data_IF_160558479596
#
_entry.id   IF_160558479596
#
_cell.length_a   1.000
_cell.length_b   1.000
_cell.length_c   1.000
_cell.angle_alpha   90.00
_cell.angle_beta   90.00
_cell.angle_gamma   90.00
#
_symmetry.space_group_name_H-M   'P 1'
#
loop_
_entity.id
_entity.type
_entity.pdbx_description
1 polymer ?
#
# COMPACT_ATOMS: atom_id res chain seq x y z
N UNK A 1 -10.23 0.23 -9.53
CA UNK A 1 -9.09 0.54 -10.12
C UNK A 1 -8.43 1.74 -9.84
N UNK A 2 -6.71 1.88 -9.41
CA UNK A 2 -6.03 2.92 -9.07
C UNK A 2 -5.45 3.60 -10.13
N UNK A 3 -5.34 4.58 -10.67
CA UNK A 3 -4.35 4.74 -11.72
C UNK A 3 -2.97 5.26 -10.72
N UNK A 4 -2.04 4.77 -11.44
CA UNK A 4 -0.69 5.30 -11.02
C UNK A 4 -0.73 6.81 -10.81
N UNK A 5 -0.64 7.86 -11.77
CA UNK A 5 -1.18 8.83 -11.61
C UNK A 5 -1.47 9.64 -10.41
N UNK A 6 -2.47 8.87 -9.68
CA UNK A 6 -3.51 9.02 -8.83
C UNK A 6 -2.34 9.12 -7.74
N UNK A 7 -1.19 8.63 -7.35
CA UNK A 7 -0.64 8.45 -6.34
C UNK A 7 0.21 9.43 -6.05
N UNK A 8 0.54 10.07 -4.77
CA UNK A 8 1.61 10.62 -4.41
C UNK A 8 2.35 10.23 -3.41
N UNK A 9 3.68 10.13 -3.35
CA UNK A 9 4.49 9.57 -2.90
C UNK A 9 4.50 9.91 -1.37
N UNK A 10 4.76 8.88 -0.40
CA UNK A 10 4.18 9.75 1.07
C UNK A 10 5.38 9.55 1.79
N UNK A 11 6.03 8.63 1.32
CA UNK A 11 7.59 8.18 2.06
C UNK A 11 8.27 7.46 0.91
N UNK A 12 10.19 7.30 1.56
CA UNK A 12 10.52 6.55 0.38
C UNK A 12 9.94 5.26 0.56
N UNK A 13 10.71 4.37 -0.61
CA UNK A 13 10.29 3.18 -0.36
C UNK A 13 11.26 2.15 0.33
N UNK A 14 10.98 1.42 1.42
CA UNK A 14 11.36 0.91 1.99
C UNK A 14 11.78 -0.68 1.78
N UNK A 15 13.31 -0.64 1.62
CA UNK A 15 13.64 -2.21 1.04
C UNK A 15 14.08 -2.96 1.98
N UNK A 16 13.60 -4.29 1.97
CA UNK A 16 14.40 -4.93 3.08
C UNK A 16 14.81 -6.23 2.51
N UNK A 17 16.00 -6.63 3.56
CA UNK A 17 16.71 -7.77 2.80
C UNK A 17 16.32 -8.83 3.27
N UNK A 18 16.53 -10.27 2.68
CA UNK A 18 15.51 -11.44 3.35
C UNK A 18 14.47 -11.33 3.17
N UNK A 19 13.44 -10.70 2.53
CA UNK A 19 12.01 -9.90 2.56
C UNK A 19 11.23 -11.34 2.13
N UNK A 20 11.37 -12.52 1.82
CA UNK A 20 10.62 -13.49 0.92
C UNK A 20 9.20 -13.07 1.70
N UNK A 21 9.22 -12.95 2.94
CA UNK A 21 7.93 -13.74 3.52
C UNK A 21 6.56 -12.16 3.88
N UNK A 22 7.75 -11.08 3.09
CA UNK A 22 7.12 -10.04 3.23
C UNK A 22 6.22 -9.70 2.00
N UNK A 23 4.51 -9.89 2.54
CA UNK A 23 3.40 -9.53 1.60
C UNK A 23 2.40 -9.01 1.96
N UNK A 24 1.69 -8.85 1.22
CA UNK A 24 0.68 -7.65 1.43
C UNK A 24 -0.21 -8.11 2.89
N UNK A 25 -0.48 -9.12 2.86
CA UNK A 25 -1.30 -9.48 4.54
C UNK A 25 -0.19 -9.34 5.33
N UNK A 26 1.37 -9.35 5.19
CA UNK A 26 2.04 -9.23 6.64
C UNK A 26 1.94 -8.07 6.54
N UNK A 27 2.18 -7.13 6.07
CA UNK A 27 2.38 -5.76 6.27
C UNK A 27 0.74 -5.09 6.56
N UNK A 28 -0.11 -5.57 6.19
CA UNK A 28 -1.85 -5.15 6.61
C UNK A 28 -1.88 -5.82 8.06
N UNK A 29 -1.37 -7.07 8.41
CA UNK A 29 -1.26 -7.64 9.66
C UNK A 29 -0.66 -6.73 10.73
N UNK A 30 0.89 -6.21 10.26
CA UNK A 30 1.60 -5.23 11.06
C UNK A 30 0.92 -4.07 11.66
N UNK A 31 0.54 -3.31 10.46
CA UNK A 31 -0.40 -2.14 10.70
C UNK A 31 -1.33 -2.16 11.66
N UNK A 32 -2.31 -3.21 11.43
CA UNK A 32 -3.41 -3.35 12.74
C UNK A 32 -2.58 -3.87 13.80
N UNK A 33 -1.90 -4.32 13.82
CA UNK A 33 -1.55 -5.14 15.07
C UNK A 33 -1.23 -3.41 15.69
N UNK A 34 -0.08 -2.50 15.27
CA UNK A 34 0.07 -1.09 15.46
C UNK A 34 -0.95 -0.85 15.82
N UNK A 35 -1.79 -0.52 14.82
CA UNK A 35 -2.56 0.96 15.61
C UNK A 35 -3.80 0.50 16.12
N UNK A 36 -4.18 -0.66 16.61
CA UNK A 36 -4.74 -1.05 17.42
C UNK A 36 -4.01 -1.02 18.54
N UNK A 37 -2.65 -0.88 18.95
CA UNK A 37 -2.00 -0.88 20.10
C UNK A 37 -1.83 0.61 20.55
N UNK A 38 -2.12 1.67 19.45
CA UNK A 38 -1.87 2.74 19.66
C UNK A 38 -3.43 3.66 19.68
N UNK A 39 -4.50 2.91 19.77
CA UNK A 39 -6.05 2.82 19.54
C UNK A 39 -6.35 3.91 18.34
N UNK A 40 -5.63 3.49 17.18
CA UNK A 40 -6.35 4.27 16.01
C UNK A 40 -7.50 3.59 15.73
N UNK A 41 -7.86 3.99 15.12
CA UNK A 41 -9.00 2.98 14.38
C UNK A 41 -8.51 2.85 13.05
N UNK A 42 -8.31 2.12 11.59
CA UNK A 42 -8.16 2.03 10.22
C UNK A 42 -9.02 1.15 10.16
N UNK A 43 -9.02 0.69 8.53
CA UNK A 43 -9.65 -0.03 8.09
C UNK A 43 -9.28 -0.06 6.80
N UNK A 44 -9.39 -1.42 5.60
CA UNK A 44 -8.46 -1.82 4.81
C UNK A 44 -9.30 -2.33 3.64
N UNK A 45 -9.13 -1.95 2.19
CA UNK A 45 -9.66 -3.07 1.11
C UNK A 45 -8.68 -3.02 -0.01
N UNK A 46 -9.01 -4.57 -0.18
CA UNK A 46 -7.82 -4.56 -1.40
C UNK A 46 -8.51 -3.70 -2.72
N UNK A 47 -7.41 -3.71 -3.47
CA UNK A 47 -7.62 -2.93 -4.95
C UNK A 47 -6.01 -2.99 -5.63
N UNK A 48 -6.19 -2.54 -6.57
CA UNK A 48 -5.26 -2.17 -8.01
C UNK A 48 -4.60 -1.23 -8.52
N UNK A 49 -3.34 -1.04 -8.56
CA UNK A 49 -2.70 -0.02 -9.51
C UNK A 49 -2.60 -0.23 -10.15
N UNK A 50 -3.13 0.30 -11.60
CA UNK A 50 -2.48 0.10 -12.75
C UNK A 50 -1.64 1.29 -13.34
N UNK A 51 -0.64 1.01 -13.59
CA UNK A 51 0.41 2.04 -14.32
C UNK A 51 0.94 1.90 -15.91
N UNK A 52 1.63 2.19 -16.70
CA UNK A 52 2.43 2.12 -17.68
C UNK A 52 1.36 2.80 -18.88
N UNK A 53 2.42 2.48 -20.43
CA UNK A 53 1.59 3.04 -21.07
C UNK A 53 0.73 2.07 -22.09
N UNK A 54 0.34 2.66 -23.36
CA UNK A 54 -0.11 2.05 -24.23
C UNK A 54 0.48 0.98 -24.27
N UNK A 55 1.52 0.22 -24.66
CA UNK A 55 2.42 -0.89 -24.83
C UNK A 55 2.59 -1.70 -23.28
N UNK A 56 2.92 -1.27 -22.36
CA UNK A 56 3.47 -1.70 -21.64
C UNK A 56 2.92 -1.14 -19.68
N UNK A 57 1.57 -2.21 -20.34
CA UNK A 57 0.59 -1.69 -19.02
C UNK A 57 0.71 -2.94 -17.87
N UNK A 58 1.24 -2.38 -16.21
CA UNK A 58 1.16 -3.04 -15.46
C UNK A 58 0.17 -3.18 -14.65
N UNK A 59 -0.02 -3.93 -13.66
CA UNK A 59 -1.06 -4.18 -12.69
C UNK A 59 -0.75 -4.55 -11.27
N UNK A 60 -0.30 -3.88 -10.00
CA UNK A 60 -0.01 -4.15 -8.94
C UNK A 60 -1.35 -4.26 -7.94
N UNK A 61 -1.30 -5.62 -7.36
CA UNK A 61 -1.83 -5.83 -5.93
C UNK A 61 -1.48 -4.28 -5.18
N UNK A 62 -2.57 -4.22 -4.18
CA UNK A 62 -2.37 -3.13 -3.46
C UNK A 62 -3.14 -3.17 -2.00
N UNK A 63 -2.84 -2.56 -1.16
CA UNK A 63 -4.12 -2.63 -0.08
C UNK A 63 -4.45 -0.91 0.25
N UNK A 64 -5.72 -0.31 0.77
CA UNK A 64 -5.59 0.82 0.89
C UNK A 64 -6.07 1.14 2.42
N UNK A 65 -5.40 1.97 2.91
CA UNK A 65 -6.06 2.40 4.24
C UNK A 65 -6.96 3.39 4.58
N UNK A 66 -7.77 3.49 5.50
CA UNK A 66 -8.33 4.42 5.07
C UNK A 66 -9.12 4.74 6.90
N UNK A 67 -9.69 5.81 7.23
CA UNK A 67 -10.25 5.94 8.70
C UNK A 67 -11.69 5.93 8.64
N UNK A 68 -11.97 4.56 9.01
CA UNK A 68 -13.64 3.92 8.81
C UNK A 68 -14.52 5.44 9.06
N UNK A 69 -14.77 5.89 9.76
CA UNK A 69 -15.30 7.34 10.20
C UNK A 69 -15.42 8.67 9.17
N UNK A 70 -14.41 8.17 8.30
CA UNK A 70 -13.56 9.66 6.97
C UNK A 70 -13.30 9.09 5.91
N UNK A 71 -14.27 8.07 5.69
CA UNK A 71 -13.74 7.26 4.55
C UNK A 71 -13.96 8.52 3.21
N UNK A 72 -14.61 9.42 3.08
CA UNK A 72 -14.54 10.39 1.89
C UNK A 72 -13.86 12.03 2.48
N UNK A 73 -13.87 12.44 3.57
CA UNK A 73 -13.01 13.22 4.40
C UNK A 73 -11.43 13.25 3.94
N UNK A 74 -10.67 12.44 4.68
CA UNK A 74 -9.34 12.06 4.38
C UNK A 74 -8.94 11.59 3.26
N UNK A 75 -7.39 11.57 3.40
CA UNK A 75 -6.27 10.74 2.75
C UNK A 75 -6.63 9.49 2.95
N UNK A 76 -6.45 8.65 2.29
CA UNK A 76 -6.27 7.06 1.75
C UNK A 76 -5.04 7.04 1.44
N UNK A 77 -4.35 5.54 1.94
CA UNK A 77 -2.74 5.73 1.74
C UNK A 77 -3.05 4.37 0.97
N UNK A 78 -2.28 3.80 -0.20
CA UNK A 78 -1.87 3.01 -0.98
C UNK A 78 -1.10 2.51 -0.32
N UNK A 79 -0.58 0.90 -0.22
CA UNK A 79 0.31 0.35 0.06
C UNK A 79 0.75 -0.93 -1.03
N UNK A 80 1.76 -0.78 -1.23
CA UNK A 80 2.39 -2.02 -2.02
C UNK A 80 3.72 -2.36 -1.95
N UNK A 81 3.67 -3.90 -1.83
CA UNK A 81 4.80 -4.44 -1.76
C UNK A 81 5.00 -5.28 -3.34
N UNK A 82 6.73 -5.38 -3.58
CA UNK A 82 7.26 -5.91 -4.89
C UNK A 82 8.54 -6.46 -3.96
N UNK A 83 8.46 -7.66 -5.26
CA UNK A 83 9.87 -8.72 -4.75
C UNK A 83 10.62 -8.54 -5.63
N UNK A 84 12.23 -8.36 -5.68
CA UNK A 84 13.33 -8.17 -6.29
C UNK A 84 14.41 -9.25 -5.91
N UNK A 85 14.57 -10.38 -6.30
CA UNK A 85 15.47 -11.34 -5.78
C UNK A 85 15.21 -11.98 -4.43
N UNK A 86 16.00 -11.39 -3.61
CA UNK A 86 15.88 -11.52 -2.27
C UNK A 86 15.58 -10.62 -1.37
N UNK A 87 15.41 -9.12 -2.05
CA UNK A 87 14.71 -8.09 -1.38
C UNK A 87 12.98 -8.05 -1.36
N UNK A 88 12.48 -7.26 -0.65
CA UNK A 88 11.12 -7.12 -0.42
C UNK A 88 11.00 -5.03 -0.56
N UNK A 89 10.12 -4.82 -1.20
CA UNK A 89 10.06 -3.37 -1.57
C UNK A 89 8.42 -3.02 -0.56
N UNK A 90 8.38 -2.07 0.40
CA UNK A 90 7.48 -2.07 0.59
C UNK A 90 7.38 -0.07 0.14
N UNK A 91 5.85 -0.18 -0.23
CA UNK A 91 5.82 1.66 -0.76
C UNK A 91 4.71 2.06 -0.08
N UNK A 92 4.53 3.47 0.59
CA UNK A 92 2.98 3.83 0.78
C UNK A 92 2.59 5.00 -0.05
N UNK A 93 1.89 5.05 -0.52
CA UNK A 93 1.72 6.65 -1.47
C UNK A 93 0.16 7.06 -0.82
N UNK A 94 0.01 8.83 -0.87
CA UNK A 94 -1.48 8.95 -0.69
C UNK A 94 -1.86 9.11 -1.81
N UNK A 95 -2.84 8.50 -1.96
CA UNK A 95 -3.97 8.55 -2.91
C UNK A 95 -5.23 9.62 -2.35
N UNK A 96 -5.26 10.56 -4.01
CA UNK A 96 -6.23 11.82 -3.78
C UNK A 96 -7.60 11.32 -4.17
#
# INVERSE_FOLDING_TARGET
>A
MIKADELREFRPVVRYRDGKEITLQTVQDAIKDCAQGMGIPVAFYADQVKSGGMFNKTIEDCIVLYHPEHQYDYFKICVRVSHQGNYAFVSACLLY
#
